data_IF_599779012293
#
_entry.id   IF_599779012293
#
_cell.length_a   1.000
_cell.length_b   1.000
_cell.length_c   1.000
_cell.angle_alpha   90.00
_cell.angle_beta   90.00
_cell.angle_gamma   90.00
#
_symmetry.space_group_name_H-M   'P 1'
#
loop_
_entity.id
_entity.type
_entity.pdbx_description
1 polymer ?
#
# COMPACT_ATOMS: atom_id res chain seq x y z
N UNK A 1 2.27 -14.15 34.88
CA UNK A 1 1.35 -13.38 34.65
C UNK A 1 2.27 -12.60 33.32
N UNK A 2 3.39 -12.43 33.20
CA UNK A 2 4.29 -11.98 31.97
C UNK A 2 4.38 -12.45 30.93
N UNK A 3 4.30 -13.99 30.77
CA UNK A 3 4.34 -14.56 29.66
C UNK A 3 3.22 -14.42 28.45
N UNK A 4 1.77 -14.66 29.51
CA UNK A 4 0.72 -14.57 29.04
C UNK A 4 0.37 -13.14 28.20
N UNK A 5 0.74 -12.13 28.78
CA UNK A 5 1.01 -10.52 28.19
C UNK A 5 1.52 -10.49 26.38
N UNK A 6 2.88 -11.57 26.60
CA UNK A 6 3.66 -11.73 25.42
C UNK A 6 3.24 -12.12 24.40
N UNK A 7 2.65 -13.37 24.86
CA UNK A 7 1.50 -13.93 23.45
C UNK A 7 0.52 -13.22 22.97
N UNK A 8 -0.54 -12.66 23.72
CA UNK A 8 -1.41 -11.74 23.09
C UNK A 8 -0.63 -10.29 22.41
N UNK A 9 0.51 -9.55 22.80
CA UNK A 9 0.94 -8.79 21.85
C UNK A 9 1.64 -9.25 20.39
N UNK A 10 2.17 -10.78 20.51
CA UNK A 10 2.58 -11.37 19.16
C UNK A 10 1.38 -11.69 18.16
N UNK A 11 0.32 -12.32 18.71
CA UNK A 11 -1.32 -12.07 18.28
C UNK A 11 -1.47 -11.30 17.64
N UNK A 12 -1.68 -10.06 18.37
CA UNK A 12 -1.51 -8.51 17.99
C UNK A 12 -1.10 -7.83 16.65
N UNK A 13 0.27 -8.13 16.26
CA UNK A 13 1.12 -7.75 15.84
C UNK A 13 0.94 -8.66 14.53
N UNK A 14 0.48 -10.04 14.62
CA UNK A 14 0.52 -11.24 13.59
C UNK A 14 -0.94 -10.50 12.61
N UNK A 15 -1.97 -9.76 13.60
CA UNK A 15 -3.18 -9.48 12.94
C UNK A 15 -3.18 -8.63 12.24
N UNK A 16 -2.47 -7.27 13.21
CA UNK A 16 -2.25 -5.99 12.38
C UNK A 16 -1.47 -6.31 11.09
N UNK A 17 -0.30 -6.96 11.14
CA UNK A 17 0.24 -6.85 9.81
C UNK A 17 -0.48 -8.05 8.60
N UNK A 18 -1.31 -8.90 9.40
CA UNK A 18 -2.20 -9.84 8.04
C UNK A 18 -3.05 -8.09 7.40
N UNK A 19 -3.64 -7.33 8.61
CA UNK A 19 -4.67 -6.49 8.17
C UNK A 19 -4.14 -5.25 6.82
N UNK A 20 -2.96 -5.21 7.84
CA UNK A 20 -2.20 -3.98 6.71
C UNK A 20 -1.58 -4.15 5.45
N UNK A 21 -1.55 -5.74 5.50
CA UNK A 21 -1.01 -5.94 4.25
C UNK A 21 -2.45 -6.34 3.12
N UNK A 22 -3.82 -6.67 3.89
CA UNK A 22 -4.87 -6.80 3.12
C UNK A 22 -5.32 -5.17 2.61
N UNK A 23 -5.16 -4.31 3.17
CA UNK A 23 -4.91 -2.60 3.18
C UNK A 23 -4.25 -2.47 1.71
N UNK A 24 -2.93 -3.00 1.96
CA UNK A 24 -1.96 -2.42 0.99
C UNK A 24 -2.09 -3.09 -0.94
N UNK A 25 -2.56 -3.99 -0.56
CA UNK A 25 -3.36 -4.83 -1.91
C UNK A 25 -4.48 -4.19 -2.07
N UNK A 26 -5.18 -3.30 -1.35
CA UNK A 26 -6.82 -2.73 -1.69
C UNK A 26 -5.86 -1.34 -2.33
N UNK A 27 -5.29 -0.45 -1.99
CA UNK A 27 -4.38 0.06 -1.90
C UNK A 27 -3.80 0.23 -3.44
N UNK A 28 -2.91 -0.52 -3.66
CA UNK A 28 -2.40 -0.98 -5.16
C UNK A 28 -3.21 -1.45 -5.81
N UNK A 29 -4.39 -1.86 -5.56
CA UNK A 29 -5.30 -2.31 -7.03
C UNK A 29 -6.04 -0.78 -7.28
N UNK A 30 -6.39 -0.06 -6.85
CA UNK A 30 -6.96 1.22 -6.33
C UNK A 30 -6.50 2.28 -7.74
N UNK A 31 -4.79 1.81 -7.19
CA UNK A 31 -3.67 2.87 -7.92
C UNK A 31 -3.44 2.55 -9.33
N UNK A 32 -3.11 1.07 -9.78
CA UNK A 32 -3.86 0.31 -10.74
C UNK A 32 -4.72 0.88 -11.74
N UNK A 33 -5.52 0.90 -11.21
CA UNK A 33 -7.03 0.90 -11.86
C UNK A 33 -6.90 2.69 -12.34
N UNK A 34 -6.48 3.87 -11.43
CA UNK A 34 -6.77 5.19 -11.73
C UNK A 34 -5.40 5.26 -12.75
N UNK A 35 -3.81 4.59 -12.59
CA UNK A 35 -2.79 4.84 -13.59
C UNK A 35 -3.28 4.21 -15.12
N UNK A 36 -4.09 3.48 -15.12
CA UNK A 36 -4.41 2.76 -16.32
C UNK A 36 -5.64 3.87 -16.83
N UNK A 37 -6.57 4.03 -16.06
CA UNK A 37 -7.40 5.21 -16.40
C UNK A 37 -6.92 6.40 -17.11
N UNK A 38 -6.18 7.01 -16.41
CA UNK A 38 -5.54 8.25 -16.52
C UNK A 38 -4.62 8.05 -17.84
N UNK A 39 -3.83 7.08 -17.92
CA UNK A 39 -3.20 6.82 -19.64
C UNK A 39 -3.91 6.47 -20.34
N UNK A 40 -4.72 6.14 -20.38
CA UNK A 40 -5.97 6.12 -21.53
C UNK A 40 -6.53 6.94 -21.56
N UNK A 41 -6.82 7.93 -20.86
CA UNK A 41 -7.38 9.47 -21.20
C UNK A 41 -6.39 10.42 -21.38
N UNK A 42 -5.21 10.22 -21.03
CA UNK A 42 -4.29 11.08 -21.69
C UNK A 42 -3.34 10.97 -22.80
N UNK A 43 -2.81 9.84 -23.13
CA UNK A 43 -2.18 9.29 -24.46
C UNK A 43 -2.91 8.47 -25.30
N UNK A 44 -4.52 8.49 -25.15
CA UNK A 44 -5.42 7.75 -26.16
C UNK A 44 -4.58 6.30 -26.47
N UNK A 45 -3.60 5.78 -25.79
CA UNK A 45 -2.89 4.80 -26.22
C UNK A 45 -3.42 3.92 -25.13
N UNK A 46 -3.43 2.18 -25.33
CA UNK A 46 -3.90 1.31 -24.28
C UNK A 46 -2.08 1.01 -24.01
N UNK A 47 -1.96 1.53 -22.61
CA UNK A 47 -0.76 1.09 -21.45
C UNK A 47 -1.17 -0.33 -21.52
N UNK A 48 0.74 -0.93 -22.48
CA UNK A 48 0.98 -2.45 -21.65
C UNK A 48 0.46 -2.30 -19.96
N UNK A 49 -0.08 -3.70 -20.17
CA UNK A 49 -0.28 -4.02 -18.81
C UNK A 49 0.75 -4.13 -17.57
N UNK A 50 1.98 -4.28 -18.00
CA UNK A 50 3.49 -4.87 -17.61
C UNK A 50 4.02 -3.41 -17.05
N UNK A 51 3.62 -2.54 -17.61
CA UNK A 51 3.75 -0.26 -17.13
C UNK A 51 3.02 -0.07 -16.32
N UNK A 52 1.74 -0.19 -16.52
CA UNK A 52 0.73 0.31 -15.63
C UNK A 52 1.17 -0.55 -14.53
N UNK A 53 1.02 -1.69 -14.04
CA UNK A 53 1.40 -2.65 -12.93
C UNK A 53 2.49 -2.34 -12.00
N UNK A 54 3.53 -1.68 -12.76
CA UNK A 54 4.92 -1.09 -12.28
C UNK A 54 4.95 0.16 -12.12
N UNK A 55 4.05 1.29 -12.79
CA UNK A 55 3.93 2.60 -12.01
C UNK A 55 2.95 2.70 -10.89
N UNK A 56 1.99 1.93 -10.82
CA UNK A 56 1.09 1.22 -9.56
C UNK A 56 2.25 1.10 -8.59
N UNK A 57 3.05 -0.34 -8.75
CA UNK A 57 3.98 -0.53 -7.60
C UNK A 57 4.82 0.64 -7.21
N UNK A 58 5.55 1.38 -7.73
CA UNK A 58 6.29 2.53 -7.53
C UNK A 58 5.42 3.36 -6.75
N UNK A 59 4.45 4.04 -7.37
CA UNK A 59 3.76 4.81 -6.71
C UNK A 59 2.97 3.99 -5.06
N UNK A 60 2.71 3.20 -5.01
CA UNK A 60 2.64 2.28 -3.96
C UNK A 60 3.26 2.38 -2.83
N UNK A 61 4.14 2.08 -3.14
CA UNK A 61 6.17 1.94 -2.32
C UNK A 61 5.97 3.42 -1.99
N UNK A 62 6.02 4.37 -2.44
CA UNK A 62 6.52 5.62 -2.48
C UNK A 62 5.19 6.00 -1.25
N UNK A 63 4.02 6.29 -1.39
CA UNK A 63 3.07 6.81 -0.45
C UNK A 63 2.90 5.51 0.23
N UNK A 64 3.26 4.70 0.71
CA UNK A 64 3.61 3.54 2.25
C UNK A 64 4.85 4.14 2.66
N UNK A 65 5.96 4.66 1.61
CA UNK A 65 7.41 4.83 2.32
C UNK A 65 6.98 6.70 3.16
N UNK A 66 6.03 7.54 1.63
CA UNK A 66 6.05 8.82 2.62
C UNK A 66 4.95 8.82 3.45
N UNK A 67 4.12 7.97 3.52
CA UNK A 67 2.94 8.06 4.36
C UNK A 67 3.53 7.60 6.16
N UNK A 68 4.56 7.14 6.28
CA UNK A 68 5.32 6.57 6.98
C UNK A 68 6.08 7.75 7.95
N UNK A 69 6.85 8.49 7.13
CA UNK A 69 7.42 9.43 7.42
C UNK A 69 6.95 11.16 7.91
N UNK A 70 5.80 11.09 7.55
CA UNK A 70 4.75 12.12 7.86
C UNK A 70 4.32 12.74 9.42
N UNK A 71 4.81 11.33 10.22
CA UNK A 71 4.36 11.42 11.30
C UNK A 71 4.94 12.29 12.41
N UNK A 72 6.17 12.84 12.12
CA UNK A 72 7.17 14.00 12.57
C UNK A 72 6.66 15.18 12.93
N UNK A 73 6.09 15.86 12.32
CA UNK A 73 5.95 17.27 12.69
C UNK A 73 4.74 18.08 13.27
N UNK A 74 4.61 17.40 13.89
CA UNK A 74 3.66 18.01 15.20
C UNK A 74 3.28 17.03 16.17
N UNK A 75 5.08 18.12 17.06
CA UNK A 75 5.00 18.05 18.55
C UNK A 75 5.26 19.44 18.86
#
# INVERSE_FOLDING_TARGET
MAVKGMFGSMIGLIIGTVIGIVLSIIYFVITLFVVKAAADIVFAENLGTDMAVLAAALITVGSMLGGSGMRKTIE
#
